data_IF_954077163508
#
_entry.id   IF_954077163508
#
_cell.length_a   1.000
_cell.length_b   1.000
_cell.length_c   1.000
_cell.angle_alpha   90.00
_cell.angle_beta   90.00
_cell.angle_gamma   90.00
#
_symmetry.space_group_name_H-M   'P 1'
#
loop_
_entity.id
_entity.type
_entity.pdbx_description
1 polymer ?
#
# COMPACT_ATOMS: atom_id res chain seq x y z
N UNK A 1 -52.13 -24.67 73.96
CA UNK A 1 -51.52 -23.72 73.66
C UNK A 1 -51.15 -23.31 72.34
N UNK A 2 -51.32 -21.56 72.00
CA UNK A 2 -51.08 -21.45 70.95
C UNK A 2 -51.68 -21.92 69.64
N UNK A 3 -52.33 -21.81 68.29
CA UNK A 3 -52.81 -20.68 67.03
C UNK A 3 -51.34 -20.70 66.58
N UNK A 4 -51.78 -20.82 64.98
CA UNK A 4 -52.35 -19.92 64.09
C UNK A 4 -52.49 -20.21 62.50
N UNK A 5 -53.44 -20.19 61.73
CA UNK A 5 -53.29 -20.30 60.20
C UNK A 5 -52.14 -20.59 59.49
N UNK A 6 -52.49 -21.05 57.86
CA UNK A 6 -53.79 -20.30 57.11
C UNK A 6 -52.60 -20.53 55.55
N UNK A 7 -53.79 -20.87 54.75
CA UNK A 7 -53.26 -20.75 53.02
C UNK A 7 -52.39 -21.92 52.35
N UNK A 8 -52.65 -22.87 51.72
CA UNK A 8 -53.73 -22.75 50.16
C UNK A 8 -52.34 -22.42 48.76
N UNK A 9 -52.30 -23.34 48.69
CA UNK A 9 -51.89 -23.01 46.85
C UNK A 9 -51.79 -24.39 46.16
N UNK A 10 -52.29 -25.58 45.77
CA UNK A 10 -52.43 -25.17 43.74
C UNK A 10 -51.96 -25.97 42.72
N UNK A 11 -52.02 -27.41 42.53
CA UNK A 11 -52.04 -27.94 41.29
C UNK A 11 -51.10 -27.62 40.92
N UNK A 12 -50.12 -28.79 39.42
CA UNK A 12 -49.79 -28.41 38.52
C UNK A 12 -50.26 -29.97 38.19
N UNK A 13 -51.40 -30.21 37.52
CA UNK A 13 -51.26 -31.78 36.41
C UNK A 13 -50.79 -31.37 35.01
N UNK A 14 -49.94 -32.69 34.83
CA UNK A 14 -49.75 -32.73 33.25
C UNK A 14 -50.67 -33.49 32.86
N UNK A 15 -51.21 -32.79 31.66
CA UNK A 15 -52.08 -33.40 30.35
C UNK A 15 -51.62 -32.68 29.29
N UNK A 16 -50.69 -33.20 28.13
CA UNK A 16 -50.53 -32.84 26.78
C UNK A 16 -51.40 -33.88 26.16
N UNK A 17 -51.94 -33.56 25.32
CA UNK A 17 -53.10 -33.88 24.67
C UNK A 17 -52.23 -33.49 23.28
N UNK A 18 -52.39 -35.09 22.84
CA UNK A 18 -52.40 -35.55 21.57
C UNK A 18 -52.91 -34.23 20.28
N UNK A 19 -52.61 -33.20 20.03
CA UNK A 19 -53.26 -32.63 18.51
C UNK A 19 -52.35 -33.11 17.42
N UNK A 20 -52.32 -33.90 16.25
CA UNK A 20 -51.57 -34.26 15.40
C UNK A 20 -51.46 -32.73 14.39
N UNK A 21 -50.50 -32.40 13.98
CA UNK A 21 -49.77 -31.47 13.01
C UNK A 21 -50.35 -32.35 11.79
N UNK A 22 -51.65 -31.34 11.40
CA UNK A 22 -51.82 -31.60 9.68
C UNK A 22 -50.82 -31.15 9.12
N UNK A 23 -50.28 -32.14 8.62
CA UNK A 23 -49.23 -31.99 7.05
C UNK A 23 -49.80 -30.93 6.25
N UNK A 24 -49.69 -29.62 6.03
CA UNK A 24 -50.09 -28.78 5.02
C UNK A 24 -49.46 -28.67 4.15
N UNK A 25 -49.97 -29.54 2.94
CA UNK A 25 -49.40 -29.74 1.76
C UNK A 25 -48.53 -28.67 1.63
N UNK A 26 -47.54 -28.02 1.70
CA UNK A 26 -46.56 -27.21 0.90
C UNK A 26 -46.90 -27.31 -0.90
N UNK A 27 -47.37 -26.62 -0.77
CA UNK A 27 -48.12 -25.96 -2.48
C UNK A 27 -46.44 -25.69 -2.87
N UNK A 28 -45.85 -25.89 -3.70
CA UNK A 28 -44.54 -26.01 -4.01
C UNK A 28 -44.10 -24.75 -4.66
N UNK A 29 -45.15 -23.39 -3.87
CA UNK A 29 -44.44 -22.14 -3.88
C UNK A 29 -43.77 -21.96 -2.57
N UNK A 30 -42.47 -21.33 -3.00
CA UNK A 30 -41.93 -20.18 -2.35
C UNK A 30 -42.76 -19.50 -1.38
N UNK A 31 -42.62 -19.15 0.05
CA UNK A 31 -43.43 -18.06 0.30
C UNK A 31 -43.07 -16.71 0.39
N UNK A 32 -41.77 -16.56 -0.55
CA UNK A 32 -41.03 -15.17 -0.99
C UNK A 32 -41.32 -14.89 -2.37
N UNK A 33 -41.91 -13.77 -2.48
CA UNK A 33 -42.06 -13.20 -3.87
C UNK A 33 -40.66 -13.19 -4.85
N UNK A 34 -40.75 -13.93 -5.96
CA UNK A 34 -39.74 -13.58 -7.11
C UNK A 34 -39.22 -12.33 -7.18
N UNK A 35 -37.98 -11.94 -6.77
CA UNK A 35 -37.40 -10.73 -6.97
C UNK A 35 -36.17 -10.78 -7.80
N UNK A 36 -35.82 -9.33 -8.80
CA UNK A 36 -34.49 -9.13 -9.36
C UNK A 36 -33.74 -8.39 -8.44
N UNK A 37 -32.05 -8.40 -8.26
CA UNK A 37 -31.27 -7.88 -7.70
C UNK A 37 -29.70 -8.18 -8.59
N UNK A 38 -28.75 -7.20 -8.12
CA UNK A 38 -27.72 -7.22 -8.66
C UNK A 38 -26.90 -7.98 -7.81
N UNK A 39 -25.90 -9.04 -8.43
CA UNK A 39 -24.98 -9.91 -7.76
C UNK A 39 -24.18 -8.95 -7.04
N UNK A 40 -23.61 -8.25 -7.58
CA UNK A 40 -22.53 -7.29 -6.98
C UNK A 40 -22.88 -6.70 -5.45
N UNK A 41 -24.30 -5.95 -5.56
CA UNK A 41 -25.13 -5.80 -4.16
C UNK A 41 -25.50 -7.00 -3.18
N UNK A 42 -25.27 -8.06 -3.42
CA UNK A 42 -26.15 -9.03 -2.30
C UNK A 42 -25.67 -9.12 -1.09
N UNK A 43 -24.05 -8.71 -0.91
CA UNK A 43 -23.77 -8.78 0.12
C UNK A 43 -23.78 -7.56 0.85
N UNK A 44 -23.09 -6.20 0.20
CA UNK A 44 -22.86 -5.67 0.19
C UNK A 44 -23.44 -4.08 -0.97
N UNK A 45 -24.57 -2.99 -1.01
CA UNK A 45 -24.40 -2.06 -2.08
C UNK A 45 -23.84 -1.46 -2.15
N UNK A 46 -22.34 -1.11 -1.57
CA UNK A 46 -21.16 -0.34 -1.49
C UNK A 46 -20.15 -1.21 -2.45
N UNK A 47 -19.74 -0.27 -3.43
CA UNK A 47 -18.74 -0.99 -3.98
C UNK A 47 -17.32 -0.16 -4.19
N UNK A 48 -16.40 -0.14 -3.34
CA UNK A 48 -15.07 0.47 -3.40
C UNK A 48 -14.70 0.65 -4.43
N UNK A 49 -14.01 1.55 -5.46
CA UNK A 49 -13.77 1.20 -6.42
C UNK A 49 -12.26 2.40 -6.42
N UNK A 50 -11.36 1.57 -5.77
CA UNK A 50 -9.92 2.79 -6.01
C UNK A 50 -9.27 2.46 -7.17
N UNK A 51 -8.47 3.54 -7.64
CA UNK A 51 -7.67 3.74 -8.78
C UNK A 51 -6.52 4.58 -8.45
N UNK A 52 -5.61 3.82 -9.26
CA UNK A 52 -4.28 4.62 -9.74
C UNK A 52 -4.38 6.21 -10.71
N UNK A 53 -3.40 6.84 -10.87
CA UNK A 53 -2.79 7.88 -11.74
C UNK A 53 -2.73 7.50 -13.37
N UNK A 54 -1.76 6.55 -13.18
CA UNK A 54 -1.36 5.80 -14.80
C UNK A 54 -2.91 4.57 -14.95
N UNK A 55 -3.73 4.30 -14.52
CA UNK A 55 -4.62 3.62 -14.33
C UNK A 55 -5.98 4.62 -15.67
N UNK A 56 -5.95 4.37 -17.28
CA UNK A 56 -6.82 5.09 -17.25
C UNK A 56 -8.45 4.60 -18.29
N UNK A 57 -8.13 2.89 -17.34
CA UNK A 57 -9.91 2.73 -17.74
C UNK A 57 -9.77 1.58 -16.43
N UNK A 58 -10.73 1.34 -16.18
CA UNK A 58 -11.12 0.33 -14.72
C UNK A 58 -12.84 -0.31 -14.77
N UNK A 59 -12.85 -1.85 -15.22
CA UNK A 59 -13.83 -2.24 -15.51
C UNK A 59 -14.51 -3.18 -14.18
N UNK A 60 -15.95 -2.67 -14.72
CA UNK A 60 -17.05 -3.35 -13.11
C UNK A 60 -17.60 -4.03 -13.79
N UNK A 61 -17.69 -5.14 -14.28
CA UNK A 61 -19.08 -6.47 -14.16
C UNK A 61 -19.80 -6.59 -12.84
N UNK A 62 -21.33 -6.78 -13.53
CA UNK A 62 -22.10 -7.26 -12.82
C UNK A 62 -23.40 -7.82 -13.33
N UNK A 63 -23.76 -8.62 -12.96
CA UNK A 63 -25.14 -9.82 -13.51
C UNK A 63 -26.53 -9.27 -13.14
N UNK A 64 -27.69 -9.30 -12.89
CA UNK A 64 -28.74 -9.00 -12.58
C UNK A 64 -29.35 -11.03 -11.63
N UNK A 65 -29.62 -11.14 -11.23
CA UNK A 65 -29.96 -12.35 -10.27
C UNK A 65 -31.35 -12.38 -9.97
N UNK A 66 -32.33 -13.20 -10.08
CA UNK A 66 -33.60 -13.49 -9.47
C UNK A 66 -33.20 -14.73 -8.63
N UNK A 67 -34.39 -14.42 -7.93
CA UNK A 67 -34.56 -15.18 -6.48
C UNK A 67 -35.18 -16.68 -7.25
N UNK A 68 -35.93 -17.42 -8.08
CA UNK A 68 -36.06 -18.34 -8.86
C UNK A 68 -36.40 -18.03 -10.31
N UNK A 69 -36.33 -19.00 -10.79
CA UNK A 69 -36.47 -19.48 -12.29
C UNK A 69 -37.72 -18.76 -12.72
N UNK A 70 -38.01 -17.69 -13.93
CA UNK A 70 -39.20 -17.58 -14.84
C UNK A 70 -39.30 -18.41 -15.79
N UNK A 71 -40.69 -18.77 -16.46
CA UNK A 71 -40.88 -19.37 -17.30
C UNK A 71 -40.64 -18.81 -18.54
N UNK A 72 -40.85 -17.69 -18.32
CA UNK A 72 -40.47 -16.92 -19.54
C UNK A 72 -39.20 -15.83 -19.60
N UNK A 73 -38.76 -15.54 -20.50
CA UNK A 73 -37.52 -14.46 -20.84
C UNK A 73 -38.29 -12.91 -19.76
N UNK A 74 -37.15 -12.55 -19.16
CA UNK A 74 -37.51 -11.28 -17.66
C UNK A 74 -36.03 -10.52 -18.17
N UNK A 75 -36.58 -9.63 -18.97
CA UNK A 75 -35.75 -8.15 -19.23
C UNK A 75 -35.64 -7.33 -18.70
N UNK A 76 -34.83 -7.12 -17.87
CA UNK A 76 -34.47 -5.77 -16.98
C UNK A 76 -34.02 -4.66 -17.59
N UNK A 77 -33.73 -3.62 -17.22
CA UNK A 77 -33.28 -2.31 -17.35
C UNK A 77 -32.57 -1.92 -16.31
N UNK A 78 -31.53 -1.59 -16.62
CA UNK A 78 -30.66 -0.84 -15.64
C UNK A 78 -30.29 0.65 -15.90
N UNK A 79 -30.47 1.71 -15.04
CA UNK A 79 -29.33 2.78 -15.40
C UNK A 79 -28.71 3.35 -14.37
N UNK A 80 -27.89 4.48 -14.31
CA UNK A 80 -27.48 5.14 -13.43
C UNK A 80 -28.30 6.40 -13.05
N UNK A 81 -28.03 6.87 -11.40
CA UNK A 81 -29.35 7.67 -11.44
C UNK A 81 -28.62 7.98 -9.57
N UNK A 82 -28.25 9.32 -10.60
CA UNK A 82 -28.29 10.49 -9.34
C UNK A 82 -28.58 11.09 -8.39
N UNK A 83 -30.03 11.00 -8.46
CA UNK A 83 -31.08 11.51 -7.66
C UNK A 83 -30.26 10.27 -6.18
N UNK A 84 -29.74 9.19 -6.21
CA UNK A 84 -29.86 8.29 -4.96
C UNK A 84 -28.17 8.75 -4.42
N UNK A 85 -27.66 9.63 -5.19
CA UNK A 85 -26.23 10.65 -4.08
C UNK A 85 -27.27 11.04 -2.95
N UNK A 86 -28.07 11.43 -2.92
CA UNK A 86 -28.28 12.34 -1.65
C UNK A 86 -29.04 11.42 -0.79
N UNK A 87 -29.57 10.14 -1.28
CA UNK A 87 -29.96 9.33 0.14
C UNK A 87 -28.97 8.61 0.45
N UNK A 88 -27.81 8.11 -0.21
CA UNK A 88 -26.57 7.68 0.11
C UNK A 88 -25.97 7.98 0.73
N UNK A 89 -25.69 9.69 0.75
CA UNK A 89 -24.91 10.56 1.60
C UNK A 89 -25.66 10.74 3.24
N UNK A 90 -27.49 10.77 3.14
CA UNK A 90 -27.55 10.88 3.93
C UNK A 90 -27.79 9.45 5.20
N UNK A 91 -27.79 8.33 4.57
CA UNK A 91 -28.11 7.46 5.14
C UNK A 91 -26.14 7.02 6.04
N UNK A 92 -25.05 7.01 5.16
CA UNK A 92 -23.78 6.63 5.62
C UNK A 92 -23.22 8.48 6.09
N UNK A 93 -23.77 9.47 6.06
CA UNK A 93 -22.82 10.12 6.95
C UNK A 93 -21.89 10.69 6.34
N UNK A 94 -22.37 10.70 4.81
CA UNK A 94 -20.63 11.75 3.86
C UNK A 94 -21.35 12.98 3.16
N UNK A 95 -20.86 13.25 1.87
CA UNK A 95 -21.14 14.23 1.34
C UNK A 95 -20.67 13.94 0.27
N UNK A 96 -20.39 12.93 -0.57
CA UNK A 96 -19.47 12.60 -1.86
C UNK A 96 -20.66 13.61 -2.71
N UNK A 97 -19.90 13.23 -3.71
CA UNK A 97 -20.34 14.32 -5.05
C UNK A 97 -20.74 13.26 -6.51
N UNK A 98 -22.06 13.08 -7.25
CA UNK A 98 -21.81 12.36 -8.36
C UNK A 98 -21.05 12.41 -9.05
N UNK A 99 -20.21 10.90 -9.62
CA UNK A 99 -19.21 11.27 -10.58
C UNK A 99 -19.46 11.47 -11.74
N UNK A 100 -18.57 12.24 -12.57
CA UNK A 100 -19.19 12.98 -13.70
C UNK A 100 -19.16 12.04 -15.40
N UNK A 101 -19.93 12.14 -16.07
CA UNK A 101 -20.44 10.90 -16.91
C UNK A 101 -19.33 10.90 -18.12
N UNK A 102 -18.23 12.02 -18.36
CA UNK A 102 -17.36 11.85 -19.23
C UNK A 102 -16.18 10.70 -18.78
N UNK A 103 -16.33 10.15 -17.10
CA UNK A 103 -16.04 9.12 -16.82
C UNK A 103 -16.17 7.60 -16.39
N UNK A 104 -17.40 7.98 -17.27
CA UNK A 104 -18.16 6.32 -16.95
C UNK A 104 -18.55 6.09 -18.26
N UNK A 105 -19.05 4.93 -18.74
CA UNK A 105 -19.80 4.30 -19.40
C UNK A 105 -20.52 2.99 -19.23
N UNK A 106 -21.90 2.74 -19.01
CA UNK A 106 -22.54 1.56 -18.95
C UNK A 106 -22.77 1.09 -20.75
N UNK A 107 -21.79 -0.23 -20.59
CA UNK A 107 -22.11 -0.30 -22.25
C UNK A 107 -23.65 -1.12 -22.86
N UNK A 108 -24.47 -1.24 -22.03
CA UNK A 108 -25.86 -1.93 -22.23
C UNK A 108 -26.52 -1.73 -20.91
N UNK A 109 -27.77 -0.62 -21.20
CA UNK A 109 -28.60 -0.77 -20.16
C UNK A 109 -29.86 -1.66 -19.54
N UNK A 110 -30.49 -2.83 -20.83
CA UNK A 110 -30.99 -3.43 -20.64
C UNK A 110 -30.45 -5.17 -20.44
N UNK A 111 -31.11 -5.84 -20.27
CA UNK A 111 -30.22 -7.55 -20.15
C UNK A 111 -31.33 -8.39 -19.71
N UNK A 112 -31.28 -9.86 -20.75
CA UNK A 112 -32.08 -10.94 -20.45
C UNK A 112 -31.98 -11.82 -19.59
N UNK A 113 -32.52 -12.37 -18.33
CA UNK A 113 -33.03 -13.23 -17.75
C UNK A 113 -33.27 -14.33 -18.69
N UNK A 114 -32.76 -15.38 -19.22
CA UNK A 114 -33.46 -16.24 -20.20
C UNK A 114 -34.38 -16.95 -19.29
N UNK A 115 -35.61 -17.83 -19.48
CA UNK A 115 -36.64 -18.34 -19.19
C UNK A 115 -36.11 -19.72 -18.87
N UNK A 116 -35.96 -20.28 -17.64
CA UNK A 116 -35.50 -21.26 -16.60
C UNK A 116 -34.36 -20.97 -16.20
N UNK A 117 -33.75 -19.14 -16.60
CA UNK A 117 -32.20 -19.16 -15.42
C UNK A 117 -32.77 -18.31 -14.73
N UNK A 118 -31.69 -18.05 -13.61
CA UNK A 118 -31.88 -16.92 -12.35
C UNK A 118 -30.93 -15.92 -12.42
N UNK A 119 -29.70 -16.32 -13.68
CA UNK A 119 -28.81 -14.98 -13.60
C UNK A 119 -28.97 -14.44 -15.55
N UNK A 120 -28.87 -13.42 -15.47
CA UNK A 120 -28.01 -12.78 -17.03
C UNK A 120 -26.62 -13.23 -17.51
N UNK A 121 -26.34 -12.74 -18.74
CA UNK A 121 -25.26 -12.68 -19.14
C UNK A 121 -24.90 -11.33 -18.06
N UNK A 122 -23.43 -10.75 -18.58
CA UNK A 122 -22.59 -9.56 -17.58
C UNK A 122 -22.88 -8.73 -18.42
N UNK A 123 -23.13 -7.23 -17.51
CA UNK A 123 -22.97 -5.86 -17.89
C UNK A 123 -21.98 -5.54 -17.69
N UNK A 124 -21.15 -4.84 -18.17
CA UNK A 124 -20.21 -3.88 -18.04
C UNK A 124 -20.23 -2.18 -17.72
N UNK A 125 -20.18 -1.67 -16.80
CA UNK A 125 -19.87 -0.41 -16.35
C UNK A 125 -18.37 -0.24 -16.99
N UNK A 126 -17.93 0.40 -17.60
CA UNK A 126 -16.85 0.98 -17.95
C UNK A 126 -16.23 2.17 -17.22
N UNK A 127 -15.30 2.57 -16.15
CA UNK A 127 -14.73 4.00 -15.95
C UNK A 127 -13.68 4.41 -16.83
N UNK A 128 -13.62 5.47 -17.22
CA UNK A 128 -12.87 5.97 -18.73
C UNK A 128 -11.82 7.10 -17.71
N UNK A 129 -10.82 7.47 -18.85
CA UNK A 129 -10.70 8.85 -18.57
C UNK A 129 -9.79 9.38 -17.24
N UNK A 130 -9.41 8.10 -16.34
CA UNK A 130 -9.15 7.81 -15.11
C UNK A 130 -7.97 8.50 -14.84
N UNK A 131 -7.08 8.85 -15.91
CA UNK A 131 -5.35 9.53 -16.63
C UNK A 131 -5.75 10.63 -15.95
N UNK A 132 -6.97 11.09 -16.80
CA UNK A 132 -6.62 12.61 -17.53
C UNK A 132 -7.06 12.16 -18.98
N UNK A 133 -6.39 11.15 -19.36
CA UNK A 133 -6.81 11.43 -20.97
C UNK A 133 -7.28 11.88 -22.04
N UNK A 134 -8.32 11.88 -21.90
CA UNK A 134 -9.98 12.00 -22.05
C UNK A 134 -10.09 13.34 -22.53
N UNK A 135 -9.52 14.87 -22.50
CA UNK A 135 -9.67 15.71 -22.89
C UNK A 135 -10.51 16.57 -21.19
N UNK A 136 -10.19 15.51 -20.41
CA UNK A 136 -11.14 15.62 -18.99
C UNK A 136 -10.06 16.25 -18.21
N UNK A 137 -10.50 16.87 -17.15
CA UNK A 137 -9.48 17.43 -15.79
C UNK A 137 -9.16 15.71 -15.32
N UNK A 138 -7.94 16.10 -14.53
CA UNK A 138 -7.36 14.72 -13.63
C UNK A 138 -8.44 14.37 -12.78
N UNK A 139 -8.84 13.42 -12.25
CA UNK A 139 -9.66 13.76 -10.81
C UNK A 139 -8.90 13.94 -9.61
N UNK A 140 -9.37 14.71 -8.90
CA UNK A 140 -8.05 15.21 -7.64
C UNK A 140 -8.08 13.81 -7.05
N UNK A 141 -7.23 13.60 -6.13
CA UNK A 141 -6.85 12.64 -5.55
C UNK A 141 -7.08 12.93 -3.80
N UNK A 142 -7.72 11.72 -3.27
CA UNK A 142 -8.50 11.32 -2.31
C UNK A 142 -10.17 12.61 -2.24
N UNK A 143 -10.45 12.98 -3.36
CA UNK A 143 -11.73 13.22 -3.44
C UNK A 143 -12.80 11.92 -4.41
N UNK A 144 -13.55 11.56 -3.17
CA UNK A 144 -14.59 10.87 -3.27
C UNK A 144 -15.64 11.07 -4.20
N UNK A 145 -16.32 10.07 -5.59
CA UNK A 145 -17.27 9.84 -6.21
C UNK A 145 -18.08 9.02 -5.99
N UNK A 146 -19.90 9.18 -5.70
CA UNK A 146 -20.79 8.12 -5.84
C UNK A 146 -20.89 8.19 -7.70
N UNK A 147 -21.16 6.71 -7.45
CA UNK A 147 -21.58 6.48 -9.00
C UNK A 147 -22.53 5.04 -9.31
N UNK A 148 -23.98 5.42 -8.42
CA UNK A 148 -25.21 4.39 -8.32
C UNK A 148 -25.37 4.17 -9.58
N UNK A 149 -25.44 2.75 -9.57
CA UNK A 149 -26.34 2.21 -11.02
C UNK A 149 -27.39 0.81 -10.19
N UNK A 150 -28.45 1.02 -10.45
CA UNK A 150 -30.10 0.89 -10.41
C UNK A 150 -30.50 0.04 -11.34
N UNK A 151 -31.06 -1.07 -11.14
CA UNK A 151 -32.39 -1.43 -11.19
C UNK A 151 -33.44 -0.93 -11.69
N UNK A 152 -33.83 -0.06 -12.93
CA UNK A 152 -35.11 0.27 -12.67
C UNK A 152 -36.40 -0.22 -13.21
N UNK A 153 -36.03 -1.49 -14.03
CA UNK A 153 -37.38 -2.19 -13.85
C UNK A 153 -37.45 -3.44 -14.74
N UNK A 154 -37.97 -4.77 -14.17
CA UNK A 154 -37.85 -5.70 -14.81
C UNK A 154 -39.36 -6.23 -15.29
N UNK A 155 -39.46 -6.73 -16.52
CA UNK A 155 -40.93 -7.36 -17.12
C UNK A 155 -41.53 -8.93 -16.16
N UNK A 156 -42.52 -9.07 -16.89
CA UNK A 156 -43.16 -10.42 -16.09
C UNK A 156 -43.81 -9.88 -15.15
N UNK A 157 -44.06 -8.77 -14.21
CA UNK A 157 -44.11 -8.64 -13.15
C UNK A 157 -43.33 -9.10 -11.65
N UNK A 158 -42.20 -9.33 -12.10
CA UNK A 158 -41.30 -9.60 -10.59
C UNK A 158 -40.53 -8.35 -10.36
N UNK A 159 -40.57 -8.19 -8.90
CA UNK A 159 -40.69 -7.66 -8.10
C UNK A 159 -38.90 -6.92 -7.61
N UNK A 160 -38.24 -5.59 -7.57
CA UNK A 160 -37.47 -5.55 -7.55
C UNK A 160 -37.09 -5.86 -5.37
N UNK A 161 -35.80 -5.90 -5.68
CA UNK A 161 -35.31 -6.32 -4.09
C UNK A 161 -34.99 -5.17 -3.57
N UNK A 162 -35.28 -3.98 -2.90
CA UNK A 162 -34.68 -3.09 -2.61
C UNK A 162 -33.17 -2.84 -1.83
N UNK A 163 -32.88 -3.73 -0.73
CA UNK A 163 -31.87 -3.46 -0.31
C UNK A 163 -30.59 -3.87 -1.36
N UNK A 164 -30.71 -4.66 -2.61
CA UNK A 164 -29.81 -5.11 -3.72
C UNK A 164 -30.35 -4.63 -4.79
N UNK A 165 -30.92 -3.68 -5.44
CA UNK A 165 -31.23 -3.37 -6.37
C UNK A 165 -30.43 -2.27 -6.76
N UNK A 166 -29.62 -1.24 -5.80
CA UNK A 166 -28.86 -0.59 -6.55
C UNK A 166 -26.96 -1.30 -5.90
N UNK A 167 -26.54 -0.82 -6.84
CA UNK A 167 -24.52 -0.62 -6.36
C UNK A 167 -24.32 0.44 -6.68
N UNK A 168 -23.48 1.14 -5.02
CA UNK A 168 -23.19 2.69 -5.06
C UNK A 168 -21.50 2.26 -5.78
N UNK A 169 -21.44 2.30 -6.79
CA UNK A 169 -19.61 2.74 -6.78
C UNK A 169 -19.46 3.34 -6.34
N UNK A 170 -18.49 3.88 -5.12
CA UNK A 170 -17.28 4.93 -4.16
C UNK A 170 -16.10 5.01 -4.79
N UNK A 171 -16.11 6.00 -6.08
CA UNK A 171 -15.01 5.72 -7.04
C UNK A 171 -14.40 7.01 -6.52
N UNK A 172 -12.80 6.14 -6.05
CA UNK A 172 -11.93 7.29 -5.23
C UNK A 172 -10.22 7.35 -6.09
N UNK A 173 -9.83 8.08 -6.37
CA UNK A 173 -8.44 8.25 -7.08
C UNK A 173 -7.68 7.94 -5.66
N UNK A 174 -7.08 6.55 -5.32
CA UNK A 174 -6.73 6.87 -3.97
C UNK A 174 -4.78 6.34 -3.83
N UNK A 175 -4.78 6.98 -3.35
CA UNK A 175 -3.33 7.29 -3.05
C UNK A 175 -2.60 7.54 -3.95
N UNK A 176 -1.42 8.62 -3.69
CA UNK A 176 -0.34 8.62 -4.77
C UNK A 176 0.37 7.30 -5.50
N UNK A 177 0.57 6.61 -4.67
CA UNK A 177 1.21 5.17 -5.11
C UNK A 177 -0.07 3.97 -4.58
N UNK A 178 0.19 3.23 -5.20
CA UNK A 178 -0.97 1.63 -5.33
C UNK A 178 0.12 0.71 -5.38
N UNK A 179 1.16 0.66 -5.25
CA UNK A 179 2.37 -0.52 -5.69
C UNK A 179 3.47 -0.67 -4.89
N UNK A 180 4.05 -1.27 -4.40
CA UNK A 180 4.84 -1.45 -3.71
C UNK A 180 5.15 -3.09 -3.26
N UNK A 181 6.56 -3.58 -3.30
CA UNK A 181 7.50 -4.87 -3.19
C UNK A 181 7.18 -5.33 -1.94
N UNK A 182 6.68 -6.69 -1.73
CA UNK A 182 7.06 -7.16 -0.36
C UNK A 182 8.40 -7.79 -0.38
N UNK A 183 9.09 -7.45 0.82
CA UNK A 183 10.81 -8.18 1.24
C UNK A 183 10.54 -8.81 2.48
N UNK A 184 9.32 -9.55 2.57
CA UNK A 184 9.24 -10.24 3.24
C UNK A 184 10.18 -11.80 2.68
N UNK A 185 11.08 -12.07 3.88
CA UNK A 185 12.06 -13.11 3.60
C UNK A 185 12.79 -12.69 2.03
N UNK A 186 13.18 -10.97 1.63
CA UNK A 186 13.61 -10.82 0.51
C UNK A 186 14.47 -9.85 0.75
N UNK A 187 15.74 -9.37 -0.29
CA UNK A 187 15.90 -8.17 -0.35
C UNK A 187 16.51 -7.75 -1.95
N UNK A 188 16.83 -6.07 -1.89
CA UNK A 188 17.19 -6.09 -3.43
C UNK A 188 18.74 -5.96 -3.31
N UNK A 189 19.35 -6.35 -4.06
CA UNK A 189 20.61 -6.73 -4.59
C UNK A 189 21.09 -5.59 -5.68
N UNK A 190 22.41 -4.66 -5.45
CA UNK A 190 22.76 -3.94 -6.77
C UNK A 190 24.02 -4.16 -7.58
N UNK A 191 24.02 -4.92 -7.74
CA UNK A 191 25.32 -5.60 -8.74
C UNK A 191 26.30 -4.78 -9.68
N UNK A 192 25.45 -3.50 -10.02
CA UNK A 192 26.32 -2.64 -10.46
C UNK A 192 27.29 -1.90 -9.68
N UNK A 193 26.87 -1.96 -8.15
CA UNK A 193 27.28 -1.24 -6.97
C UNK A 193 28.90 -2.45 -6.56
N UNK A 194 29.22 -2.95 -7.01
CA UNK A 194 29.92 -4.03 -6.59
C UNK A 194 31.17 -4.04 -7.65
N UNK A 195 30.36 -3.17 -8.95
CA UNK A 195 31.71 -2.95 -10.30
C UNK A 195 32.50 -1.84 -10.63
N UNK A 196 33.45 -1.82 -10.71
CA UNK A 196 33.81 -0.49 -10.61
C UNK A 196 33.01 -0.34 -12.28
N UNK A 197 32.74 1.40 -12.12
CA UNK A 197 32.24 1.65 -12.86
C UNK A 197 30.99 2.96 -12.53
N UNK A 198 30.43 3.92 -14.10
CA UNK A 198 29.92 4.82 -13.97
C UNK A 198 28.58 5.06 -12.31
N UNK A 199 28.05 3.69 -12.22
CA UNK A 199 27.52 3.18 -11.53
C UNK A 199 27.78 3.51 -10.21
N UNK A 200 28.62 2.85 -9.94
CA UNK A 200 29.51 2.28 -8.31
C UNK A 200 30.42 4.03 -7.93
N UNK A 201 30.79 4.73 -9.12
CA UNK A 201 31.27 6.31 -8.92
C UNK A 201 30.14 7.49 -8.00
N UNK A 202 29.27 6.84 -8.98
CA UNK A 202 27.60 7.90 -8.28
C UNK A 202 27.80 7.81 -6.27
N UNK A 203 28.29 6.56 -6.39
CA UNK A 203 27.57 6.08 -4.58
C UNK A 203 28.87 5.99 -3.74
N UNK A 204 30.22 6.58 -4.73
CA UNK A 204 31.24 6.49 -3.54
C UNK A 204 31.81 7.83 -3.48
N UNK A 205 32.93 8.54 -2.61
CA UNK A 205 33.19 10.35 -2.68
C UNK A 205 32.45 10.97 -1.98
N UNK A 206 31.05 10.33 -1.61
CA UNK A 206 29.72 11.11 -1.10
C UNK A 206 30.69 12.57 0.32
N UNK A 207 30.22 13.62 0.55
CA UNK A 207 29.86 14.42 1.19
C UNK A 207 28.62 14.80 2.02
N UNK A 208 27.23 14.48 1.57
CA UNK A 208 26.54 14.17 1.71
C UNK A 208 25.92 13.54 1.90
N UNK A 209 24.49 12.76 2.57
CA UNK A 209 23.65 11.92 2.12
C UNK A 209 22.35 11.80 2.23
N UNK A 210 21.17 11.64 1.57
CA UNK A 210 20.13 11.35 2.17
C UNK A 210 19.83 10.13 1.48
N UNK A 211 18.81 9.16 2.56
CA UNK A 211 18.42 7.75 1.99
C UNK A 211 16.96 8.23 2.60
N UNK A 212 15.90 7.96 1.42
CA UNK A 212 14.36 7.75 1.67
C UNK A 212 13.84 6.51 1.05
N UNK A 213 12.30 6.38 2.00
CA UNK A 213 11.63 5.15 1.40
C UNK A 213 10.62 5.19 2.12
N UNK A 214 8.99 4.55 1.48
CA UNK A 214 8.29 4.46 2.00
C UNK A 214 8.01 3.09 2.57
N UNK A 215 7.68 2.69 3.86
CA UNK A 215 7.75 1.51 4.33
C UNK A 215 6.23 1.17 4.82
N UNK A 216 5.74 -0.28 4.69
CA UNK A 216 4.69 -0.33 5.72
C UNK A 216 5.72 -1.92 6.21
N UNK A 217 5.65 -2.28 7.65
CA UNK A 217 6.07 -3.24 8.36
C UNK A 217 4.79 -4.18 8.80
N UNK A 218 5.01 -5.35 8.96
CA UNK A 218 3.86 -6.32 9.30
C UNK A 218 3.91 -6.68 10.71
N UNK A 219 5.27 -7.11 11.06
CA UNK A 219 5.35 -7.31 12.67
C UNK A 219 7.00 -7.01 12.67
N UNK A 220 7.43 -6.07 13.39
CA UNK A 220 8.58 -5.83 14.23
C UNK A 220 9.26 -7.03 14.62
N UNK A 221 8.38 -8.20 15.21
CA UNK A 221 9.00 -9.65 16.16
C UNK A 221 9.56 -10.21 15.14
N UNK A 222 9.02 -11.13 13.80
CA UNK A 222 8.94 -11.69 13.00
C UNK A 222 10.91 -12.72 12.48
N UNK A 223 11.70 -11.26 12.70
CA UNK A 223 13.13 -11.15 13.13
C UNK A 223 13.77 -11.19 13.87
N UNK A 224 15.16 -10.73 14.19
CA UNK A 224 16.05 -10.17 15.13
C UNK A 224 15.68 -9.16 15.44
N UNK A 225 16.34 -8.33 15.78
CA UNK A 225 16.69 -7.02 16.93
C UNK A 225 16.21 -5.88 16.10
N UNK A 226 16.58 -6.22 15.04
CA UNK A 226 17.08 -5.60 13.63
C UNK A 226 15.93 -5.94 12.19
N UNK A 227 15.45 -4.27 11.83
CA UNK A 227 14.81 -4.77 10.72
C UNK A 227 15.62 -3.54 9.32
N UNK A 228 16.26 -4.06 8.49
CA UNK A 228 17.13 -3.24 7.97
C UNK A 228 16.28 -2.59 6.38
N UNK A 229 16.03 -1.69 6.36
CA UNK A 229 15.63 -0.25 5.44
C UNK A 229 16.79 -0.51 4.09
N UNK A 230 17.68 0.08 4.29
CA UNK A 230 18.55 0.31 3.66
C UNK A 230 19.69 0.42 4.16
N UNK A 231 21.13 0.69 3.07
CA UNK A 231 22.78 0.78 3.32
C UNK A 231 23.89 -0.04 3.57
N UNK A 232 24.74 0.14 4.05
CA UNK A 232 25.86 -0.68 4.38
C UNK A 232 26.06 -0.93 5.69
N UNK A 233 26.13 -2.14 6.39
CA UNK A 233 26.02 -2.35 7.56
C UNK A 233 27.63 -2.32 7.83
N UNK A 234 27.28 -2.09 9.22
CA UNK A 234 28.62 -1.48 10.02
C UNK A 234 29.20 0.02 9.13
N UNK A 235 28.92 0.90 8.52
CA UNK A 235 29.20 1.73 7.67
C UNK A 235 27.76 2.95 7.64
N UNK A 236 27.04 2.91 7.08
CA UNK A 236 25.96 3.96 6.51
C UNK A 236 24.77 2.41 6.74
N UNK A 237 24.09 2.97 7.76
CA UNK A 237 22.99 2.16 7.51
C UNK A 237 21.63 2.48 8.01
N UNK A 238 20.26 2.61 7.94
CA UNK A 238 19.07 3.10 7.86
C UNK A 238 18.66 1.98 8.32
N UNK A 239 18.02 1.73 9.88
CA UNK A 239 17.25 0.42 9.94
C UNK A 239 16.14 1.11 11.43
N UNK A 240 15.39 -0.15 11.35
CA UNK A 240 14.79 0.00 12.61
C UNK A 240 15.07 -1.02 13.94
N UNK A 241 15.34 -0.95 15.00
CA UNK A 241 15.98 -1.79 16.23
C UNK A 241 17.18 -2.01 16.10
N UNK A 242 17.19 -2.54 17.48
CA UNK A 242 18.80 -2.96 17.17
C UNK A 242 19.11 -3.55 18.80
N UNK A 243 19.57 -4.45 18.98
CA UNK A 243 19.90 -5.10 20.69
C UNK A 243 19.84 -4.04 21.67
N UNK A 244 19.75 -3.37 21.61
CA UNK A 244 20.22 -2.10 22.66
C UNK A 244 18.85 -0.94 22.72
N UNK A 245 18.02 -1.36 21.45
CA UNK A 245 17.28 -0.18 21.22
C UNK A 245 15.40 -1.43 21.04
N UNK A 246 14.67 -0.14 21.09
CA UNK A 246 12.91 -0.51 20.63
C UNK A 246 13.01 -0.93 19.09
N UNK A 247 12.74 -1.98 18.76
CA UNK A 247 12.04 -2.89 17.79
C UNK A 247 11.61 -1.93 16.57
N UNK A 248 10.69 -1.42 17.24
CA UNK A 248 10.01 0.03 16.50
C UNK A 248 10.63 1.19 16.28
N UNK A 249 11.81 1.58 16.98
CA UNK A 249 12.85 2.65 16.42
C UNK A 249 13.59 2.72 14.96
N UNK A 250 13.41 3.57 14.64
CA UNK A 250 14.45 3.93 13.62
C UNK A 250 15.91 3.94 14.07
N UNK A 251 16.57 4.18 13.49
CA UNK A 251 17.48 4.59 13.58
C UNK A 251 18.81 4.21 12.76
N UNK A 252 19.66 5.63 12.20
CA UNK A 252 20.45 5.77 11.25
C UNK A 252 22.04 5.30 11.63
N UNK A 253 22.49 4.45 11.38
CA UNK A 253 23.77 3.76 12.30
C UNK A 253 25.13 4.20 11.08
N UNK A 254 26.07 5.32 11.46
CA UNK A 254 27.27 5.80 10.63
C UNK A 254 28.24 5.29 11.94
N UNK A 255 28.19 4.36 12.44
CA UNK A 255 29.32 4.12 13.58
C UNK A 255 30.89 3.55 12.58
N UNK A 256 30.76 3.24 11.22
CA UNK A 256 31.79 2.40 10.94
C UNK A 256 33.02 2.84 11.03
N UNK A 257 34.11 2.23 10.97
CA UNK A 257 35.80 2.27 11.10
C UNK A 257 36.19 3.73 10.38
N UNK A 258 36.90 3.86 11.72
CA UNK A 258 37.40 5.57 12.45
C UNK A 258 38.12 6.32 11.35
N UNK A 259 38.36 5.76 10.11
CA UNK A 259 38.50 6.85 8.88
C UNK A 259 37.58 7.20 7.60
N UNK A 260 36.98 6.20 7.24
CA UNK A 260 36.17 6.13 6.17
C UNK A 260 34.64 6.03 6.01
N UNK A 261 33.77 6.37 7.38
CA UNK A 261 33.01 6.68 7.70
C UNK A 261 32.34 7.95 8.25
N UNK A 262 31.10 8.21 8.21
CA UNK A 262 30.41 9.10 8.52
C UNK A 262 30.92 9.98 9.92
N UNK A 263 30.89 8.56 10.84
CA UNK A 263 31.64 8.62 12.11
C UNK A 263 30.63 9.23 13.30
N UNK A 264 29.61 9.65 12.96
CA UNK A 264 28.18 10.00 14.19
C UNK A 264 27.74 8.89 14.78
N UNK A 265 28.25 7.93 14.36
CA UNK A 265 27.55 7.14 15.36
C UNK A 265 26.36 6.11 15.20
N UNK A 266 25.39 5.71 16.24
CA UNK A 266 24.11 4.87 15.95
C UNK A 266 23.22 6.41 16.32
N UNK A 267 22.49 6.73 15.86
CA UNK A 267 21.31 7.87 16.01
C UNK A 267 20.27 7.84 15.77
N UNK A 268 19.25 8.14 16.26
CA UNK A 268 18.87 8.78 17.45
C UNK A 268 19.43 8.21 18.26
N UNK A 269 19.52 8.54 19.70
CA UNK A 269 19.48 7.32 21.17
C UNK A 269 18.51 6.68 21.41
N UNK A 270 18.36 5.86 21.92
CA UNK A 270 16.90 5.19 22.58
C UNK A 270 15.74 6.09 22.93
N UNK A 271 14.66 6.05 22.41
CA UNK A 271 13.43 6.63 22.35
C UNK A 271 12.45 5.73 22.48
N UNK A 272 11.79 5.38 23.27
CA UNK A 272 10.37 4.69 23.56
C UNK A 272 8.90 5.38 23.68
N UNK A 273 9.31 6.97 22.99
CA UNK A 273 7.94 7.89 22.09
C UNK A 273 7.78 8.04 20.82
N UNK A 274 9.17 7.01 20.51
CA UNK A 274 9.21 7.91 18.98
C UNK A 274 9.29 6.37 17.83
N UNK A 275 8.31 5.16 18.23
CA UNK A 275 7.87 4.19 17.54
C UNK A 275 7.17 4.06 16.39
N UNK A 276 7.18 3.51 15.75
CA UNK A 276 6.76 2.91 14.88
C UNK A 276 5.49 1.95 14.57
N UNK A 277 4.51 2.17 14.34
CA UNK A 277 3.51 1.00 14.75
C UNK A 277 2.92 0.01 13.45
N UNK A 278 3.09 -1.02 13.67
CA UNK A 278 2.97 -2.24 12.65
C UNK A 278 1.42 -2.08 11.47
N UNK A 279 1.65 -2.45 10.43
CA UNK A 279 0.54 -2.10 9.65
C UNK A 279 0.53 -0.55 8.86
N UNK A 280 0.88 -0.24 9.73
CA UNK A 280 1.01 2.04 8.86
C UNK A 280 1.92 2.27 7.90
N UNK A 281 1.66 2.86 7.05
CA UNK A 281 2.57 3.61 5.68
C UNK A 281 2.96 4.65 6.78
N UNK A 282 4.54 4.28 6.58
CA UNK A 282 5.73 5.67 7.10
C UNK A 282 6.62 5.70 5.68
N UNK A 283 6.96 7.38 5.64
CA UNK A 283 7.51 8.02 4.76
C UNK A 283 8.45 8.18 5.66
N UNK A 284 9.96 7.22 5.37
CA UNK A 284 11.31 7.64 6.42
C UNK A 284 12.59 8.13 5.74
N UNK A 285 13.00 8.63 6.17
CA UNK A 285 14.00 9.59 5.64
C UNK A 285 15.16 9.65 7.04
N UNK A 286 16.49 9.84 6.40
CA UNK A 286 17.60 10.03 6.90
C UNK A 286 18.24 10.96 6.21
N UNK A 287 19.04 11.84 7.06
CA UNK A 287 20.43 12.91 6.06
C UNK A 287 21.51 12.92 6.70
N UNK A 288 22.42 12.99 6.42
CA UNK A 288 23.75 13.20 6.83
C UNK A 288 24.52 14.60 6.32
N UNK A 289 25.37 15.34 6.31
CA UNK A 289 26.35 16.18 5.77
C UNK A 289 27.73 16.42 6.45
N UNK A 290 28.77 16.24 6.22
CA UNK A 290 29.97 16.52 6.47
C UNK A 290 30.25 18.29 6.49
N UNK A 291 29.51 18.72 5.81
CA UNK A 291 29.49 20.82 5.83
C UNK A 291 28.84 20.96 6.86
N UNK A 292 27.53 20.49 7.45
CA UNK A 292 26.65 20.93 8.93
C UNK A 292 27.01 20.13 9.71
N UNK A 293 27.87 18.89 9.67
CA UNK A 293 27.86 17.54 10.70
C UNK A 293 26.10 17.79 11.33
N UNK A 294 25.36 17.47 10.71
CA UNK A 294 24.21 17.40 11.05
C UNK A 294 23.58 16.31 10.75
N UNK A 295 23.08 15.14 11.46
CA UNK A 295 22.17 13.89 11.47
C UNK A 295 20.82 14.39 11.42
N UNK A 296 19.98 13.57 10.51
CA UNK A 296 18.53 13.87 10.49
C UNK A 296 17.64 12.83 10.47
N UNK A 297 16.61 12.30 11.03
CA UNK A 297 15.81 11.49 10.92
C UNK A 297 13.92 12.17 10.67
N UNK A 298 13.69 12.12 9.64
CA UNK A 298 12.13 12.58 9.53
C UNK A 298 11.48 10.97 9.49
N UNK A 299 9.86 11.35 9.79
CA UNK A 299 8.82 10.48 9.62
C UNK A 299 7.87 11.52 9.28
N UNK A 300 7.28 10.49 8.14
CA UNK A 300 6.09 11.08 7.17
C UNK A 300 6.33 12.42 7.01
N UNK A 301 7.74 12.73 6.20
CA UNK A 301 8.29 14.21 6.12
C UNK A 301 8.18 15.47 7.09
N UNK A 302 8.00 15.33 8.20
CA UNK A 302 8.54 16.08 9.49
C UNK A 302 9.70 15.63 10.23
N UNK A 303 10.30 16.55 10.66
CA UNK A 303 11.72 16.53 11.70
C UNK A 303 11.59 15.92 12.77
N UNK A 304 11.65 14.53 12.96
CA UNK A 304 11.33 13.27 14.07
C UNK A 304 12.93 13.96 15.28
N UNK A 305 14.06 13.93 14.47
CA UNK A 305 15.06 13.58 15.65
C UNK A 305 16.52 14.55 14.80
N UNK A 306 17.45 15.11 15.17
CA UNK A 306 18.42 15.68 14.98
C UNK A 306 19.66 16.01 15.75
N UNK A 307 20.69 15.89 15.32
CA UNK A 307 21.82 15.38 16.10
C UNK A 307 22.60 16.71 15.31
N UNK A 308 23.46 17.17 16.15
CA UNK A 308 24.17 18.65 15.79
C UNK A 308 25.43 17.92 15.84
N UNK A 309 26.70 18.61 15.29
CA UNK A 309 28.17 18.33 15.69
C UNK A 309 29.07 16.87 15.86
N UNK A 310 28.00 15.96 14.80
CA UNK A 310 28.48 14.51 14.82
C UNK A 310 28.97 14.50 13.91
N UNK A 311 29.76 13.01 13.97
CA UNK A 311 30.59 12.75 13.12
C UNK A 311 32.07 13.62 12.71
N UNK A 312 32.66 13.40 11.31
CA UNK A 312 33.84 13.50 11.20
C UNK A 312 33.60 14.77 10.81
N UNK A 313 35.02 16.26 10.50
CA UNK A 313 35.41 16.95 9.40
C UNK A 313 34.64 16.52 8.41
N UNK A 314 34.67 17.60 7.49
CA UNK A 314 34.38 17.28 5.51
C UNK A 314 36.02 16.96 5.20
N UNK A 315 37.20 16.41 5.72
CA UNK A 315 38.33 15.97 5.51
C UNK A 315 38.01 14.55 4.21
N UNK A 316 37.28 13.26 4.79
CA UNK A 316 37.23 12.15 4.01
C UNK A 316 36.00 11.52 4.00
N UNK A 317 35.57 11.36 2.70
CA UNK A 317 34.36 11.22 1.76
C UNK A 317 34.02 9.76 2.52
N UNK A 318 33.02 9.51 2.25
CA UNK A 318 31.91 8.27 2.81
C UNK A 318 31.77 7.52 1.26
N UNK A 319 31.40 6.14 1.49
CA UNK A 319 31.47 5.30 0.19
C UNK A 319 30.43 4.71 0.77
N UNK A 320 29.20 4.49 -0.53
CA UNK A 320 28.38 2.99 -0.23
C UNK A 320 28.28 1.87 -1.05
N UNK A 321 29.48 2.18 -2.24
CA UNK A 321 29.69 1.14 -2.94
C UNK A 321 31.28 0.55 -3.16
N UNK A 322 32.00 0.69 -1.93
CA UNK A 322 32.80 0.37 -1.25
C UNK A 322 33.70 -0.73 -2.24
N UNK A 323 32.41 -1.85 -2.40
CA UNK A 323 32.99 -3.28 -3.15
C UNK A 323 33.98 -2.84 -4.35
N UNK A 324 33.41 -1.80 -5.19
CA UNK A 324 33.90 -1.61 -6.34
C UNK A 324 35.55 -1.29 -6.38
N UNK A 325 35.46 -0.51 -5.64
CA UNK A 325 36.78 -0.35 -5.20
C UNK A 325 38.14 -1.31 -5.50
N UNK A 326 37.95 -2.81 -4.18
CA UNK A 326 38.07 -3.63 -4.14
C UNK A 326 38.22 -4.70 -5.96
N UNK A 327 37.16 -4.32 -6.44
CA UNK A 327 36.87 -4.83 -7.90
C UNK A 327 38.31 -4.06 -8.81
N UNK A 328 38.45 -2.69 -8.66
CA UNK A 328 39.87 -2.36 -9.26
C UNK A 328 41.05 -2.53 -9.15
N UNK A 329 41.03 -2.98 -7.57
CA UNK A 329 42.16 -3.99 -7.46
C UNK A 329 42.39 -5.10 -7.39
N UNK A 330 41.22 -5.86 -8.14
CA UNK A 330 41.46 -7.38 -8.74
C UNK A 330 41.66 -6.97 -10.35
N UNK A 331 41.34 -5.71 -10.83
CA UNK A 331 41.91 -5.79 -12.15
C UNK A 331 42.96 -5.37 -12.98
N UNK A 332 44.02 -4.26 -11.25
CA UNK A 332 44.88 -4.00 -11.22
C UNK A 332 45.60 -3.65 -9.88
N UNK A 333 45.87 -4.74 -9.51
CA UNK A 333 46.75 -4.81 -8.15
C UNK A 333 47.58 -3.70 -8.26
N UNK A 334 48.89 -3.92 -8.59
CA UNK A 334 49.66 -2.59 -9.09
C UNK A 334 49.24 -1.18 -8.66
N UNK A 335 48.66 -0.67 -9.79
CA UNK A 335 47.97 0.23 -9.81
C UNK A 335 46.99 1.25 -8.60
N UNK A 336 46.37 -0.04 -7.87
CA UNK A 336 45.03 0.39 -6.86
C UNK A 336 45.54 0.05 -5.36
N UNK A 337 46.76 -0.35 -5.07
CA UNK A 337 47.18 -1.15 -4.04
C UNK A 337 46.59 -0.37 -2.71
N UNK A 338 46.02 1.06 -2.61
CA UNK A 338 45.40 1.46 -1.64
C UNK A 338 44.21 0.38 -1.13
N UNK A 339 43.56 -0.17 -2.23
CA UNK A 339 41.66 -0.68 -2.11
C UNK A 339 42.37 -2.63 -2.02
N UNK A 340 43.67 -2.57 -1.81
CA UNK A 340 43.44 -3.76 -1.03
C UNK A 340 42.88 -4.53 0.07
N UNK A 341 43.14 -3.84 0.79
CA UNK A 341 42.32 -3.82 2.02
C UNK A 341 40.86 -3.84 2.03
N UNK A 342 40.20 -3.71 0.98
CA UNK A 342 38.47 -3.37 0.39
C UNK A 342 37.81 -4.81 0.28
N UNK A 343 38.64 -5.91 0.47
CA UNK A 343 37.58 -7.01 -0.07
C UNK A 343 36.13 -7.67 0.92
N UNK A 344 36.72 -7.04 1.88
CA UNK A 344 35.97 -7.16 3.32
C UNK A 344 34.68 -6.12 3.51
N UNK A 345 34.71 -5.18 2.77
CA UNK A 345 33.84 -3.68 2.59
C UNK A 345 32.25 -4.93 2.07
N UNK A 346 31.12 -4.25 2.82
CA UNK A 346 30.15 -4.44 2.81
C UNK A 346 29.37 -4.28 1.57
N UNK A 347 27.91 -4.96 1.14
CA UNK A 347 27.69 -4.41 -0.10
C UNK A 347 26.41 -3.75 0.33
N UNK A 348 25.77 -2.64 -0.54
CA UNK A 348 24.59 -2.16 -0.30
C UNK A 348 23.05 -2.72 -0.78
N UNK A 349 22.56 -2.71 0.13
CA UNK A 349 21.20 -3.45 -0.12
C UNK A 349 20.14 -2.51 0.33
N UNK A 350 18.66 -3.29 -0.57
CA UNK A 350 17.27 -2.67 0.14
C UNK A 350 16.87 -4.07 1.13
N UNK A 351 16.34 -3.65 2.44
CA UNK A 351 15.61 -4.95 3.11
C UNK A 351 16.65 -5.73 3.89
N UNK A 352 17.81 -6.00 3.37
CA UNK A 352 19.07 -6.49 4.30
C UNK A 352 20.26 -5.49 4.55
N UNK A 353 20.88 -6.11 5.99
CA UNK A 353 22.24 -5.76 5.62
C UNK A 353 23.61 -6.62 5.57
N UNK A 354 23.67 -7.78 6.86
CA UNK A 354 24.46 -8.70 6.91
C UNK A 354 24.30 -9.96 7.12
N UNK A 355 23.06 -10.67 7.96
CA UNK A 355 22.25 -11.30 7.81
C UNK A 355 20.85 -11.85 7.37
N UNK A 356 20.27 -12.46 6.97
CA UNK A 356 18.73 -12.80 6.67
C UNK A 356 18.39 -12.74 7.83
N UNK A 357 18.29 -12.90 9.17
CA UNK A 357 17.54 -12.74 10.04
C UNK A 357 17.35 -11.04 10.59
N UNK A 358 18.06 -10.35 9.70
CA UNK A 358 17.45 -8.58 9.82
C UNK A 358 16.93 -7.98 8.82
N UNK A 359 16.43 -8.94 7.59
CA UNK A 359 15.76 -8.77 6.89
C UNK A 359 14.32 -7.79 6.89
N UNK A 360 13.48 -6.56 6.72
CA UNK A 360 12.29 -5.81 5.96
C UNK A 360 11.19 -6.89 6.06
N UNK A 361 10.36 -7.01 7.39
CA UNK A 361 9.51 -8.05 7.44
C UNK A 361 8.28 -6.59 6.73
N UNK A 362 7.90 -6.57 5.61
CA UNK A 362 7.28 -5.85 5.37
C UNK A 362 7.20 -4.93 3.59
N UNK A 363 6.21 -3.78 3.11
CA UNK A 363 6.54 -3.99 2.03
C UNK A 363 6.91 -2.15 2.05
N UNK A 364 7.69 -2.13 0.56
CA UNK A 364 8.56 -0.83 0.37
C UNK A 364 8.21 -0.70 -1.20
N UNK A 365 8.40 1.09 -1.06
CA UNK A 365 8.15 1.65 -2.29
C UNK A 365 8.50 3.13 -2.19
N UNK A 366 8.94 3.82 -3.70
CA UNK A 366 9.50 5.43 -3.72
C UNK A 366 10.79 5.24 -2.71
N UNK A 367 12.03 4.36 -3.10
CA UNK A 367 13.44 4.24 -2.23
C UNK A 367 14.20 5.46 -3.08
N UNK A 368 14.97 5.94 -2.81
CA UNK A 368 15.89 6.73 -3.27
C UNK A 368 17.08 7.24 -2.45
N UNK A 369 17.99 7.23 -2.97
CA UNK A 369 19.40 7.77 -2.14
C UNK A 369 19.98 9.05 -3.24
N UNK A 370 20.18 9.89 -2.00
CA UNK A 370 20.91 11.34 -3.06
C UNK A 370 22.10 11.61 -2.38
N UNK A 371 23.08 12.14 -3.30
CA UNK A 371 24.56 12.59 -2.70
C UNK A 371 24.45 14.11 -2.23
N UNK A 372 23.12 14.48 -1.64
CA UNK A 372 23.33 15.71 -1.07
C UNK A 372 21.93 15.43 0.61
N UNK A 373 22.55 16.35 1.41
CA UNK A 373 21.07 16.41 2.59
C UNK A 373 20.14 17.06 2.17
N UNK A 374 18.94 16.47 2.21
CA UNK A 374 17.87 17.14 1.95
C UNK A 374 17.22 18.30 2.94
N UNK A 375 16.64 19.46 2.56
CA UNK A 375 16.02 19.84 3.51
C UNK A 375 14.92 19.19 3.72
N UNK A 376 14.18 19.55 4.97
CA UNK A 376 12.96 19.01 5.73
C UNK A 376 11.86 19.46 4.75
N UNK A 377 12.03 20.71 3.80
CA UNK A 377 10.64 20.45 2.94
C UNK A 377 10.87 20.03 1.72
N UNK A 378 12.07 20.21 1.32
CA UNK A 378 12.40 19.04 0.09
C UNK A 378 12.20 18.04 0.49
N UNK A 379 11.95 17.16 1.34
CA UNK A 379 11.40 16.27 1.92
C UNK A 379 9.96 15.86 1.88
N UNK A 380 9.53 16.79 2.23
CA UNK A 380 8.35 17.19 2.78
C UNK A 380 7.58 17.26 1.37
N UNK A 381 7.73 18.14 0.71
CA UNK A 381 7.16 18.35 -0.40
C UNK A 381 7.24 16.82 -2.04
N UNK A 382 8.49 16.26 -1.59
CA UNK A 382 8.54 15.09 -2.93
C UNK A 382 8.38 13.92 -2.09
N UNK A 383 7.95 13.68 -1.17
CA UNK A 383 7.70 12.25 -0.10
C UNK A 383 6.98 11.20 -1.10
N UNK A 384 5.68 11.61 -2.34
CA UNK A 384 5.29 10.41 -2.60
C UNK A 384 5.70 10.19 -4.76
N UNK A 385 6.52 11.28 -5.10
CA UNK A 385 7.23 11.38 -6.38
C UNK A 385 8.14 12.64 -6.01
N UNK A 386 8.97 12.17 -7.08
CA UNK A 386 10.07 13.34 -7.20
C UNK A 386 10.60 13.11 -9.24
N UNK A 387 11.19 14.54 -9.99
CA UNK A 387 11.43 14.73 -11.07
C UNK A 387 12.92 13.80 -10.78
N UNK A 388 12.94 12.33 -11.81
CA UNK A 388 14.41 11.73 -11.74
C UNK A 388 15.40 12.34 -12.20
N UNK A 389 15.33 13.58 -12.97
CA UNK A 389 16.49 14.08 -13.02
C UNK A 389 16.25 15.56 -12.07
N UNK A 390 16.16 15.41 -11.02
CA UNK A 390 16.24 16.48 -10.10
C UNK A 390 18.00 16.49 -9.66
N UNK A 391 19.06 17.65 -9.56
CA UNK A 391 20.04 17.50 -9.15
C UNK A 391 20.66 16.79 -7.64
N UNK A 392 21.25 15.62 -7.62
CA UNK A 392 21.97 14.94 -6.78
C UNK A 392 21.39 14.23 -5.85
N UNK A 393 19.79 13.57 -7.31
CA UNK A 393 19.63 12.10 -6.98
C UNK A 393 20.12 11.18 -7.83
N UNK A 394 20.72 10.03 -7.00
CA UNK A 394 21.79 9.02 -7.60
C UNK A 394 21.28 7.75 -7.97
N UNK A 395 20.07 7.27 -7.39
CA UNK A 395 18.94 6.37 -7.27
C UNK A 395 18.17 6.69 -6.99
N UNK A 396 16.71 6.20 -7.96
CA UNK A 396 15.24 6.18 -7.71
C UNK A 396 14.97 4.92 -8.14
N UNK A 397 14.24 4.25 -7.30
CA UNK A 397 13.37 2.93 -7.57
C UNK A 397 11.91 2.98 -6.73
N UNK A 398 11.10 3.04 -7.70
CA UNK A 398 9.35 3.64 -7.48
C UNK A 398 9.04 1.98 -6.55
N UNK A 399 9.48 1.47 -6.99
CA UNK A 399 8.78 -0.13 -6.84
C UNK A 399 6.89 -0.37 -7.42
N UNK A 400 6.97 0.63 -8.61
CA UNK A 400 6.11 0.00 -9.51
C UNK A 400 5.69 -0.45 -10.74
N UNK A 401 6.07 -1.60 -10.68
CA UNK A 401 6.13 -2.41 -11.73
C UNK A 401 5.22 -3.95 -11.71
N UNK A 402 5.05 -3.58 -10.32
CA UNK A 402 3.68 -4.71 -10.30
C UNK A 402 4.20 -6.42 -10.51
N UNK A 403 5.32 -6.93 -11.67
CA UNK A 403 5.54 -8.00 -11.87
C UNK A 403 6.86 -8.17 -11.95
N UNK A 404 7.81 -9.28 -11.67
CA UNK A 404 9.25 -9.69 -12.16
C UNK A 404 9.95 -9.36 -10.79
N UNK A 405 10.89 -9.68 -10.99
CA UNK A 405 12.26 -9.65 -9.85
C UNK A 405 13.33 -8.31 -10.10
N UNK A 406 13.10 -7.41 -11.29
CA UNK A 406 13.81 -6.50 -11.75
C UNK A 406 13.60 -4.62 -11.13
N UNK A 407 14.09 -3.85 -9.99
CA UNK A 407 13.36 -2.35 -10.09
C UNK A 407 14.25 -1.62 -10.57
N UNK A 408 13.73 -0.69 -11.11
CA UNK A 408 14.40 -0.33 -12.23
C UNK A 408 14.63 1.23 -11.86
N UNK A 409 15.82 1.71 -12.19
CA UNK A 409 16.39 3.07 -11.56
C UNK A 409 15.89 4.21 -13.01
N UNK A 410 14.64 4.78 -12.10
CA UNK A 410 14.37 5.53 -12.71
C UNK A 410 14.88 7.20 -13.10
N UNK A 411 16.11 7.37 -12.37
CA UNK A 411 17.15 8.42 -12.62
C UNK A 411 17.54 8.49 -14.48
N UNK A 412 18.31 7.09 -14.67
CA UNK A 412 18.47 6.78 -16.07
C UNK A 412 19.97 6.19 -15.71
N UNK A 413 20.33 6.36 -14.44
CA UNK A 413 21.58 6.10 -13.78
C UNK A 413 22.55 4.29 -14.10
N UNK A 414 21.18 3.84 -14.82
CA UNK A 414 21.53 2.03 -14.65
C UNK A 414 21.72 1.09 -13.66
N UNK A 415 21.73 1.66 -12.34
CA UNK A 415 21.37 1.08 -10.86
C UNK A 415 20.27 -0.06 -10.90
N UNK A 416 19.79 -0.44 -11.09
CA UNK A 416 18.61 -1.30 -11.18
C UNK A 416 18.62 -2.54 -10.39
N UNK A 417 17.66 -2.52 -9.39
CA UNK A 417 17.70 -3.31 -8.18
C UNK A 417 17.83 -4.52 -9.22
N UNK A 418 18.08 -5.83 -8.35
CA UNK A 418 17.77 -7.34 -8.36
C UNK A 418 17.17 -7.95 -6.88
N UNK A 419 15.81 -8.39 -6.91
CA UNK A 419 16.12 -9.02 -5.61
C UNK A 419 16.53 -10.45 -5.72
N UNK A 420 16.58 -11.37 -4.65
CA UNK A 420 17.35 -12.19 -4.24
C UNK A 420 16.36 -13.21 -5.01
N UNK A 421 15.30 -13.39 -4.34
CA UNK A 421 14.04 -14.55 -4.85
C UNK A 421 12.85 -13.90 -5.28
N UNK A 422 12.11 -14.45 -5.82
CA UNK A 422 11.20 -14.06 -6.56
C UNK A 422 9.84 -13.38 -5.84
N UNK A 423 9.92 -11.95 -6.11
CA UNK A 423 9.49 -10.68 -5.61
C UNK A 423 7.76 -10.65 -5.58
N UNK A 424 7.34 -10.36 -4.52
CA UNK A 424 5.82 -10.63 -4.25
C UNK A 424 5.43 -8.94 -4.43
N UNK A 425 4.03 -8.95 -5.12
CA UNK A 425 3.48 -7.39 -5.40
C UNK A 425 1.94 -7.50 -4.88
N UNK A 426 1.87 -7.25 -3.40
CA UNK A 426 0.81 -7.24 -3.05
C UNK A 426 -0.33 -6.74 -3.65
N UNK A 427 -1.65 -7.27 -3.90
CA UNK A 427 -3.04 -6.60 -4.01
C UNK A 427 -3.26 -5.47 -3.11
N UNK A 428 -4.06 -4.36 -3.54
CA UNK A 428 -4.43 -3.39 -2.45
C UNK A 428 -3.68 -2.56 -1.58
N UNK A 429 -2.68 -2.57 -2.14
CA UNK A 429 -1.42 -0.94 -1.80
C UNK A 429 -2.33 -0.15 -2.23
N UNK A 430 -2.76 0.97 -1.02
CA UNK A 430 -2.96 2.09 -0.83
C UNK A 430 -1.93 3.11 0.19
N UNK A 431 -1.16 3.98 -0.23
CA UNK A 431 -0.36 4.55 0.11
C UNK A 431 -1.31 6.30 0.58
N UNK A 432 -1.68 6.35 1.91
CA UNK A 432 -2.09 8.08 2.11
C UNK A 432 -1.27 8.95 1.67
N UNK A 433 -1.58 10.02 1.19
CA UNK A 433 -1.01 11.27 0.93
C UNK A 433 -0.96 12.57 2.47
N UNK A 434 -0.29 12.53 3.05
CA UNK A 434 0.07 13.55 4.17
C UNK A 434 0.47 15.14 4.27
N UNK A 435 1.01 15.10 2.80
CA UNK A 435 1.68 16.46 2.58
C UNK A 435 0.67 17.21 1.53
N UNK A 436 -1.10 16.87 1.36
CA UNK A 436 -1.56 17.40 0.91
C UNK A 436 -2.83 18.34 1.45
N UNK A 437 -2.60 18.45 3.00
CA UNK A 437 -3.55 19.73 3.78
C UNK A 437 -3.16 21.26 3.64
#
# INVERSE_FOLDING_TARGET
>A
MKRVQKYALVLLATAVAAAGCKNDEYDNRSPFDNVVYLDVAEADATQLTTFKKTLPTLERDFSVVMSYPASEDVQVTVEVEPALVADYNACNGTSWTMLDASYYELAENTVTIPAGKTISDRLSLMLKNLDGSGDVAELPIDETYLLPVTIRSASGGVSLLGSSATAYYVVKRSSAITSAASLRDNWINFPTLDKAGPQSDLFNNLTAVTYEAIIRVDDFSKHSEISTIMGVENYLLLRIGDASFPRQQLQFDGTGDAAATPGFGKFPKKDETKLLNAGEWYHVAATYSYATREVCIYVNGQLQSRGTDLGNPASTPFNLAGRAFYDLYLQNPSQYEQYKGWGNFRQFFLGKSYDDTRQLNGDITEVRVWNVARTEQEIWENMYDVDPQTPGLIGYWKFDEGEGNVIHDWTGNGNDGVAEFDLEWPSGIEVPQLNKE
#
